data_IF_380548502525
#
_entry.id   IF_380548502525
#
_cell.length_a   1.000
_cell.length_b   1.000
_cell.length_c   1.000
_cell.angle_alpha   90.00
_cell.angle_beta   90.00
_cell.angle_gamma   90.00
#
_symmetry.space_group_name_H-M   'P 1'
#
loop_
_entity.id
_entity.type
_entity.pdbx_description
1 polymer ?
#
# COMPACT_ATOMS: atom_id res chain seq x y z
N UNK A 1 21.61 27.57 -10.97
CA UNK A 1 21.20 26.33 -9.66
C UNK A 1 20.17 25.24 -10.29
N UNK A 2 20.63 24.24 -9.76
CA UNK A 2 20.02 22.48 -10.64
C UNK A 2 18.52 22.45 -9.46
N UNK A 3 17.58 22.09 -10.57
CA UNK A 3 16.49 21.97 -9.81
C UNK A 3 16.70 20.45 -9.36
N UNK A 4 16.25 20.36 -7.84
CA UNK A 4 16.08 19.04 -7.04
C UNK A 4 14.87 17.71 -7.96
N UNK A 5 15.76 16.85 -7.60
CA UNK A 5 14.71 15.74 -8.29
C UNK A 5 13.35 15.35 -7.43
N UNK A 6 13.44 15.59 -6.34
CA UNK A 6 12.34 15.83 -5.57
C UNK A 6 12.02 17.41 -5.13
N UNK A 7 9.93 17.61 -5.16
CA UNK A 7 10.10 18.63 -5.43
C UNK A 7 8.32 18.46 -3.83
N UNK A 8 8.07 19.59 -3.59
CA UNK A 8 7.02 19.29 -2.60
C UNK A 8 5.56 19.72 -3.55
N UNK A 9 4.70 19.02 -3.66
CA UNK A 9 3.38 19.09 -4.32
C UNK A 9 2.06 19.23 -3.31
N UNK A 10 0.82 20.36 -3.35
CA UNK A 10 -0.16 20.41 -2.42
C UNK A 10 -1.11 19.37 -3.75
N UNK A 11 -2.08 18.64 -2.71
CA UNK A 11 -3.15 18.20 -2.96
C UNK A 11 -4.53 18.30 -2.27
N UNK A 12 -5.61 17.79 -2.92
CA UNK A 12 -6.82 17.72 -2.21
C UNK A 12 -6.60 16.82 -0.64
N UNK A 13 -5.79 16.15 -0.82
CA UNK A 13 -5.57 15.17 0.54
C UNK A 13 -4.01 15.16 1.46
N UNK A 14 -3.31 16.22 0.73
CA UNK A 14 -2.32 17.11 1.57
C UNK A 14 -1.43 17.42 0.99
N UNK A 15 -0.01 17.42 1.35
CA UNK A 15 1.57 17.76 0.70
C UNK A 15 2.24 16.09 0.89
N UNK A 16 2.69 16.43 -0.68
CA UNK A 16 3.56 15.20 -1.17
C UNK A 16 5.03 15.69 -1.25
N UNK A 17 6.04 14.50 -0.65
CA UNK A 17 7.79 15.03 -1.99
C UNK A 17 7.35 13.84 -2.69
N UNK A 18 7.75 14.35 -3.98
CA UNK A 18 7.14 13.30 -4.73
C UNK A 18 8.57 13.59 -6.18
N UNK A 19 8.78 12.69 -6.52
CA UNK A 19 10.26 12.73 -7.63
C UNK A 19 9.69 13.71 -9.07
N UNK A 20 10.19 14.66 -9.57
CA UNK A 20 9.10 15.22 -10.50
C UNK A 20 9.90 14.64 -11.85
N UNK A 21 10.40 13.56 -12.02
CA UNK A 21 10.84 12.69 -13.22
C UNK A 21 9.90 11.29 -13.70
N UNK A 22 8.90 10.95 -12.30
CA UNK A 22 7.87 10.42 -11.90
C UNK A 22 6.70 11.36 -13.14
N UNK A 23 7.04 11.21 -13.86
CA UNK A 23 5.36 12.58 -14.57
C UNK A 23 4.31 11.56 -14.26
N UNK A 24 4.28 10.36 -14.47
CA UNK A 24 2.54 10.37 -14.11
C UNK A 24 2.00 10.79 -12.60
N UNK A 25 2.44 10.46 -11.85
CA UNK A 25 2.62 10.62 -10.29
C UNK A 25 2.90 12.15 -10.03
N UNK A 26 3.82 12.83 -10.72
CA UNK A 26 3.69 14.47 -10.69
C UNK A 26 2.54 15.22 -11.60
N UNK A 27 2.44 14.73 -12.70
CA UNK A 27 1.70 15.76 -13.65
C UNK A 27 -0.38 14.88 -12.90
N UNK A 28 -0.58 14.20 -12.45
CA UNK A 28 -1.73 14.20 -11.68
C UNK A 28 -2.04 15.45 -10.55
N UNK A 29 -0.89 14.96 -9.58
CA UNK A 29 -1.26 16.59 -9.33
C UNK A 29 -1.16 17.46 -9.32
N UNK A 30 -0.16 18.02 -10.12
CA UNK A 30 0.02 19.28 -11.48
C UNK A 30 -1.11 20.05 -11.53
N UNK A 31 -1.83 18.82 -12.68
CA UNK A 31 -2.99 19.08 -13.63
C UNK A 31 -4.05 18.99 -12.69
N UNK A 32 -4.31 18.32 -11.47
CA UNK A 32 -5.80 17.90 -10.79
C UNK A 32 -5.97 18.63 -9.50
N UNK A 33 -4.72 18.16 -8.78
CA UNK A 33 -4.62 18.14 -7.52
C UNK A 33 -5.13 17.18 -6.80
N UNK A 34 -5.40 15.84 -7.31
CA UNK A 34 -5.39 14.92 -6.88
C UNK A 34 -3.95 14.28 -6.71
N UNK A 35 -4.24 13.01 -6.43
CA UNK A 35 -3.30 11.55 -7.21
C UNK A 35 -4.39 11.21 -8.01
N UNK A 36 -2.91 9.84 -8.42
CA UNK A 36 -3.46 9.09 -10.30
C UNK A 36 -4.12 8.66 -9.24
N UNK A 37 -3.98 8.02 -8.41
CA UNK A 37 -5.09 6.68 -7.79
C UNK A 37 -6.55 7.09 -7.02
N UNK A 38 -6.96 8.13 -7.86
CA UNK A 38 -8.64 8.83 -6.81
C UNK A 38 -9.70 8.41 -6.99
N UNK A 39 -9.86 7.25 -8.48
CA UNK A 39 -10.31 6.39 -8.21
C UNK A 39 -10.48 5.31 -7.06
N UNK A 40 -9.56 5.07 -6.67
CA UNK A 40 -9.37 4.13 -6.31
C UNK A 40 -9.47 4.53 -4.46
N UNK A 41 -9.02 5.41 -4.12
CA UNK A 41 -9.61 6.15 -2.91
C UNK A 41 -10.85 6.25 -2.41
N UNK A 42 -11.59 6.75 -3.94
CA UNK A 42 -13.10 6.75 -3.57
C UNK A 42 -13.52 5.71 -2.70
N UNK A 43 -13.27 4.32 -3.49
CA UNK A 43 -13.54 2.90 -3.16
C UNK A 43 -12.83 2.54 -1.69
N UNK A 44 -11.63 2.68 -1.54
CA UNK A 44 -11.11 1.97 -0.12
C UNK A 44 -11.57 3.47 0.97
N UNK A 45 -12.07 4.46 1.03
CA UNK A 45 -12.46 5.45 1.52
C UNK A 45 -14.06 4.40 2.30
N UNK A 46 -14.93 4.42 1.62
CA UNK A 46 -15.93 3.30 1.90
C UNK A 46 -15.66 2.12 2.77
N UNK A 47 -14.64 1.33 2.53
CA UNK A 47 -13.75 0.71 3.20
C UNK A 47 -13.35 1.21 4.42
N UNK A 48 -12.88 1.92 4.16
CA UNK A 48 -11.84 2.78 5.96
C UNK A 48 -13.13 3.52 6.64
N UNK A 49 -13.74 3.79 6.42
CA UNK A 49 -14.95 4.68 6.99
C UNK A 49 -16.27 3.82 7.99
N UNK A 50 -15.73 2.12 7.22
CA UNK A 50 -16.48 1.28 8.04
C UNK A 50 -16.15 0.37 9.36
N UNK A 51 -14.61 0.30 8.76
CA UNK A 51 -13.72 0.59 10.19
C UNK A 51 -13.91 0.78 11.83
N UNK A 52 -13.55 -0.12 12.74
CA UNK A 52 -13.82 0.64 13.98
C UNK A 52 -12.79 1.58 14.43
N UNK A 53 -12.98 2.23 15.65
CA UNK A 53 -11.90 2.92 16.16
C UNK A 53 -10.75 2.05 17.09
N UNK A 54 -9.82 2.31 16.66
CA UNK A 54 -8.62 2.05 17.06
C UNK A 54 -7.60 0.80 16.17
N UNK A 55 -8.47 0.86 14.57
CA UNK A 55 -8.38 -0.05 13.97
C UNK A 55 -6.93 0.03 13.41
N UNK A 56 -6.27 -0.94 12.65
CA UNK A 56 -4.96 -1.47 12.09
C UNK A 56 -4.95 -1.45 11.04
N UNK A 57 -4.42 -0.27 10.16
CA UNK A 57 -3.91 -0.59 8.51
C UNK A 57 -2.72 -0.55 7.91
N UNK A 58 -2.78 -1.81 7.47
CA UNK A 58 -1.47 -1.99 6.43
C UNK A 58 -1.40 -1.58 5.60
N UNK A 59 -0.02 -0.97 4.53
CA UNK A 59 0.36 -0.49 3.89
C UNK A 59 1.30 -1.16 3.12
N UNK A 60 1.22 -2.00 2.21
CA UNK A 60 2.69 -2.56 1.72
C UNK A 60 2.75 -2.32 0.09
N UNK A 61 3.74 -1.65 -0.16
CA UNK A 61 4.52 -0.53 -1.29
C UNK A 61 3.67 0.76 -0.89
N UNK A 62 3.72 1.24 -0.26
CA UNK A 62 3.51 2.63 0.44
C UNK A 62 4.19 3.98 -0.66
N UNK A 63 5.40 3.37 -1.20
CA UNK A 63 6.02 4.19 -2.78
C UNK A 63 5.68 5.78 -1.84
N UNK A 64 5.61 6.95 -2.67
CA UNK A 64 5.42 8.35 -2.07
C UNK A 64 4.34 8.91 -1.19
N UNK A 65 3.40 7.69 -0.20
CA UNK A 65 2.70 8.10 0.31
C UNK A 65 1.22 8.17 -0.57
N UNK A 66 0.61 7.89 -1.62
CA UNK A 66 -0.60 7.75 -2.33
C UNK A 66 -1.52 7.15 -1.67
N UNK A 67 -1.74 6.34 -1.03
CA UNK A 67 -2.25 5.56 -0.14
C UNK A 67 -2.25 6.32 1.20
N UNK A 68 -1.07 6.05 1.93
CA UNK A 68 -0.90 6.09 3.38
C UNK A 68 -1.06 8.00 3.59
N UNK A 69 -0.77 8.63 2.80
CA UNK A 69 -1.45 10.07 3.49
C UNK A 69 -2.78 10.14 3.35
N UNK A 70 -3.82 10.33 2.00
CA UNK A 70 -4.98 10.28 2.03
C UNK A 70 -5.68 9.67 2.84
N UNK A 71 -4.72 8.34 3.20
CA UNK A 71 -6.09 7.36 4.36
C UNK A 71 -5.75 8.19 5.87
N UNK A 72 -4.24 8.35 6.14
CA UNK A 72 -3.95 9.16 7.59
C UNK A 72 -5.16 10.03 7.85
N UNK A 73 -4.92 11.11 6.81
CA UNK A 73 -6.06 12.84 7.08
C UNK A 73 -7.19 12.10 6.98
N UNK A 74 -7.66 10.94 6.75
CA UNK A 74 -9.25 10.51 6.96
C UNK A 74 -9.69 10.05 7.97
N UNK A 75 -8.76 9.15 8.65
CA UNK A 75 -8.81 8.62 9.97
C UNK A 75 -8.13 9.19 11.27
N UNK A 76 -7.77 10.53 10.55
CA UNK A 76 -7.33 11.77 11.96
C UNK A 76 -8.33 11.64 12.98
N UNK A 77 -7.72 11.27 14.27
CA UNK A 77 -8.52 11.57 15.40
C UNK A 77 -9.77 11.06 16.02
N UNK A 78 -9.41 9.05 14.80
CA UNK A 78 -10.62 8.00 15.45
C UNK A 78 -9.71 7.22 16.31
N UNK A 79 -8.55 7.27 16.50
CA UNK A 79 -7.74 6.68 17.43
C UNK A 79 -7.02 5.06 16.42
N UNK A 80 -7.55 5.45 15.12
CA UNK A 80 -7.22 4.15 14.44
C UNK A 80 -5.25 4.54 13.72
N UNK A 81 -4.84 3.63 13.09
CA UNK A 81 -3.27 4.25 12.94
C UNK A 81 -2.97 2.99 11.63
N UNK A 82 -1.62 3.64 10.58
CA UNK A 82 -1.05 3.04 9.71
C UNK A 82 -0.11 2.47 9.63
N UNK A 83 0.41 1.20 9.42
CA UNK A 83 1.92 0.70 9.14
C UNK A 83 2.21 0.55 7.99
N UNK A 84 3.12 1.19 7.78
CA UNK A 84 3.44 1.35 6.33
C UNK A 84 4.71 0.79 6.04
N UNK A 85 4.87 0.11 4.61
CA UNK A 85 5.79 -0.20 3.76
C UNK A 85 6.83 0.31 3.06
N UNK A 86 7.84 0.62 2.74
CA UNK A 86 8.37 1.03 1.58
C UNK A 86 10.01 0.39 1.48
N UNK A 87 10.50 -0.03 0.21
CA UNK A 87 11.53 -0.76 0.72
C UNK A 87 12.43 0.07 -0.72
N UNK A 88 12.17 1.27 -0.87
CA UNK A 88 12.91 1.99 -1.55
C UNK A 88 13.65 2.86 -0.77
N UNK A 89 14.91 3.39 -0.35
CA UNK A 89 15.47 4.17 0.49
C UNK A 89 15.15 5.61 0.60
N UNK A 90 14.91 5.89 -0.84
CA UNK A 90 14.66 6.96 -1.77
C UNK A 90 12.86 7.40 -1.40
N UNK A 91 12.34 6.46 -1.45
CA UNK A 91 11.03 7.04 -1.41
C UNK A 91 10.40 7.10 -0.19
N UNK A 92 10.92 5.97 0.90
CA UNK A 92 10.72 5.69 2.84
C UNK A 92 11.06 7.23 2.89
N UNK A 93 12.07 7.95 2.25
CA UNK A 93 12.44 9.28 2.70
C UNK A 93 11.87 10.34 2.42
N UNK A 94 11.30 10.42 1.04
CA UNK A 94 10.04 11.47 0.58
C UNK A 94 8.50 11.10 1.21
N UNK A 95 8.48 9.62 1.65
CA UNK A 95 7.17 9.36 2.26
C UNK A 95 7.41 9.77 3.71
N UNK A 96 8.31 9.84 4.63
CA UNK A 96 8.99 10.41 5.66
C UNK A 96 8.83 11.35 6.00
N UNK A 97 9.02 12.45 5.14
CA UNK A 97 8.94 13.77 4.91
C UNK A 97 7.50 14.57 4.92
N UNK A 98 7.27 13.84 3.80
CA UNK A 98 5.35 13.89 3.68
C UNK A 98 4.41 13.65 4.28
N UNK A 99 4.73 12.67 5.33
CA UNK A 99 3.89 12.69 6.41
C UNK A 99 4.65 13.54 7.58
N UNK A 100 5.53 14.11 8.06
CA UNK A 100 5.90 15.26 8.66
C UNK A 100 5.16 16.70 8.25
N UNK A 101 4.79 16.60 6.47
CA UNK A 101 4.79 17.88 6.28
C UNK A 101 2.92 17.55 6.24
N UNK A 102 2.19 16.83 6.57
CA UNK A 102 1.02 16.65 7.19
C UNK A 102 0.67 16.47 8.30
N UNK A 103 1.76 16.64 9.73
CA UNK A 103 1.61 16.29 10.86
C UNK A 103 0.60 15.15 11.17
N UNK A 104 1.37 14.22 10.24
CA UNK A 104 0.85 12.70 10.61
C UNK A 104 2.20 11.66 11.57
N UNK A 105 1.87 11.77 12.92
CA UNK A 105 2.80 11.16 13.91
C UNK A 105 2.08 9.84 14.26
N UNK A 106 0.78 9.46 13.75
CA UNK A 106 0.26 8.19 14.17
C UNK A 106 0.61 7.00 12.80
N UNK A 107 1.44 7.34 12.01
CA UNK A 107 1.47 6.59 10.83
C UNK A 107 3.08 5.59 11.54
N UNK A 108 3.34 4.06 11.45
CA UNK A 108 4.55 3.65 11.74
C UNK A 108 4.59 2.93 10.38
N UNK A 109 5.93 3.97 10.23
CA UNK A 109 7.18 3.79 8.62
C UNK A 109 7.75 2.87 8.58
N UNK A 110 8.12 1.92 7.86
CA UNK A 110 9.25 0.88 7.83
C UNK A 110 10.10 0.96 6.65
N UNK A 111 11.99 0.68 6.81
CA UNK A 111 12.39 0.77 5.70
C UNK A 111 12.42 -0.79 5.50
N UNK A 112 11.90 -1.59 4.60
CA UNK A 112 12.03 -2.88 4.58
C UNK A 112 10.34 -3.69 3.26
N UNK A 113 10.79 -4.81 3.12
CA UNK A 113 9.72 -4.94 2.18
C UNK A 113 8.84 -6.08 3.28
N UNK A 114 7.73 -6.78 2.47
CA UNK A 114 6.89 -7.74 2.56
C UNK A 114 7.27 -9.16 1.94
N UNK A 115 7.29 -10.14 2.94
CA UNK A 115 7.56 -11.16 2.36
C UNK A 115 6.70 -12.50 3.00
N UNK A 116 7.20 -14.07 3.23
CA UNK A 116 6.68 -15.10 3.31
C UNK A 116 7.89 -15.24 4.28
N UNK A 117 8.68 -15.28 4.57
CA UNK A 117 9.75 -15.05 5.95
C UNK A 117 10.59 -13.53 6.09
N UNK A 118 11.38 -14.15 7.41
CA UNK A 118 11.85 -12.55 7.73
C UNK A 118 13.06 -12.79 6.77
N UNK A 119 14.00 -11.85 6.01
CA UNK A 119 15.18 -11.85 5.33
C UNK A 119 15.80 -11.02 4.54
N UNK A 120 16.58 -10.85 3.57
CA UNK A 120 17.18 -9.56 2.77
C UNK A 120 16.72 -9.68 1.92
N UNK A 121 16.05 -8.97 0.74
CA UNK A 121 15.96 -8.73 -0.54
C UNK A 121 16.82 -7.76 -1.15
N UNK A 122 17.03 -7.14 -1.99
CA UNK A 122 17.71 -6.66 -3.17
C UNK A 122 16.91 -5.43 -3.58
N UNK A 123 16.88 -3.98 -3.68
CA UNK A 123 16.54 -3.36 -4.66
C UNK A 123 17.60 -2.79 -5.11
N UNK A 124 17.01 -3.07 -6.50
CA UNK A 124 18.05 -2.64 -8.04
C UNK A 124 18.70 -1.15 -7.95
N UNK A 125 19.50 -0.99 -8.66
CA UNK A 125 20.17 0.66 -8.43
C UNK A 125 19.64 1.32 -9.46
N UNK A 126 18.91 2.09 -9.34
CA UNK A 126 18.04 2.83 -9.18
C UNK A 126 18.49 4.74 -9.82
N UNK A 127 18.65 5.58 -10.58
CA UNK A 127 18.89 6.71 -11.28
C UNK A 127 17.43 7.66 -11.32
N UNK A 128 16.77 8.07 -9.65
CA UNK A 128 16.16 9.41 -9.66
C UNK A 128 16.21 10.67 -10.67
N UNK A 129 17.43 10.81 -11.23
CA UNK A 129 17.53 11.93 -11.62
C UNK A 129 17.30 11.62 -13.55
N UNK A 130 16.53 10.47 -13.84
CA UNK A 130 15.81 9.95 -15.20
C UNK A 130 14.25 9.55 -15.22
N UNK A 131 13.93 10.55 -16.23
CA UNK A 131 12.08 9.85 -16.29
C UNK A 131 12.22 8.21 -16.46
N UNK A 132 11.35 7.58 -15.47
CA UNK A 132 11.03 6.45 -15.33
C UNK A 132 9.54 6.07 -14.10
N UNK A 133 9.27 5.21 -14.07
CA UNK A 133 7.86 5.11 -13.12
C UNK A 133 8.81 4.26 -11.62
N UNK A 134 9.13 5.17 -10.24
CA UNK A 134 9.62 4.39 -9.41
C UNK A 134 8.93 3.50 -8.57
N UNK A 135 7.20 3.40 -8.95
CA UNK A 135 6.86 2.39 -8.42
C UNK A 135 6.52 1.35 -8.87
N UNK A 136 7.05 0.92 -9.63
CA UNK A 136 7.10 -0.70 -10.65
C UNK A 136 8.23 -1.15 -10.44
N UNK A 137 9.31 -0.86 -9.18
CA UNK A 137 10.29 -1.23 -8.71
C UNK A 137 10.36 -2.59 -7.87
N UNK A 138 10.40 -3.57 -8.91
CA UNK A 138 10.35 -5.59 -7.95
C UNK A 138 11.92 -5.33 -6.83
N UNK A 139 11.28 -5.74 -6.04
CA UNK A 139 12.79 -6.39 -5.08
C UNK A 139 13.01 -7.46 -5.56
N UNK A 140 14.24 -7.81 -4.93
CA UNK A 140 14.67 -9.18 -5.31
C UNK A 140 15.74 -9.99 -4.29
N UNK A 141 15.76 -11.54 -4.08
CA UNK A 141 15.92 -12.22 -3.33
C UNK A 141 17.39 -12.09 -3.58
N UNK A 142 17.98 -12.24 -4.98
CA UNK A 142 18.92 -12.87 -5.50
C UNK A 142 19.47 -11.26 -6.61
N UNK A 143 20.75 -11.19 -6.71
CA UNK A 143 21.29 -10.20 -7.75
C UNK A 143 21.77 -9.26 -7.26
N UNK A 144 22.32 -7.98 -7.79
CA UNK A 144 22.50 -6.94 -7.21
C UNK A 144 21.94 -5.62 -6.93
N UNK A 145 22.18 -4.80 -6.01
CA UNK A 145 21.83 -3.12 -5.75
C UNK A 145 21.84 -3.52 -4.14
N UNK A 146 20.86 -2.75 -3.92
CA UNK A 146 20.98 -2.01 -2.13
C UNK A 146 20.14 -2.72 -0.94
N UNK A 147 20.91 -3.65 -0.10
CA UNK A 147 20.17 -4.65 0.85
C UNK A 147 19.10 -3.43 1.72
N UNK A 148 17.88 -4.54 1.58
CA UNK A 148 16.56 -4.31 2.17
C UNK A 148 16.35 -5.60 3.35
N UNK A 149 15.79 -4.81 4.29
CA UNK A 149 14.93 -6.16 5.64
C UNK A 149 13.59 -6.43 4.86
N UNK A 150 13.51 -8.03 4.66
CA UNK A 150 11.88 -8.38 4.45
C UNK A 150 11.55 -9.04 5.62
N UNK A 151 10.72 -7.83 6.05
CA UNK A 151 9.47 -8.78 7.01
C UNK A 151 8.02 -9.36 6.71
N UNK A 152 8.01 -9.87 7.86
CA UNK A 152 5.97 -11.03 7.72
C UNK A 152 5.12 -9.99 8.34
N UNK A 153 4.05 -9.74 7.66
CA UNK A 153 2.63 -9.29 8.43
C UNK A 153 2.56 -9.92 9.59
N UNK A 154 2.90 -11.56 10.23
CA UNK A 154 2.58 -12.06 10.93
C UNK A 154 3.48 -12.02 12.24
N UNK A 155 4.83 -11.53 11.61
CA UNK A 155 6.15 -11.36 12.89
C UNK A 155 5.67 -10.03 13.17
N UNK A 156 4.72 -8.87 12.79
CA UNK A 156 4.11 -7.72 13.59
C UNK A 156 3.79 -7.72 15.24
N UNK A 157 3.57 -9.01 15.45
CA UNK A 157 2.52 -9.67 16.66
C UNK A 157 1.76 -8.25 16.81
N UNK A 158 0.84 -8.36 15.90
CA UNK A 158 -0.18 -7.01 15.96
C UNK A 158 -1.43 -7.83 17.04
N UNK A 159 -2.49 -7.58 17.90
CA UNK A 159 -3.49 -7.39 18.28
C UNK A 159 -4.78 -7.49 17.54
N UNK A 160 -4.85 -6.58 16.61
CA UNK A 160 -5.79 -6.79 15.34
C UNK A 160 -4.69 -6.18 14.16
N UNK A 161 -5.64 -6.55 12.64
CA UNK A 161 -5.25 -5.94 11.44
C UNK A 161 -6.75 -5.71 10.47
N UNK A 162 -7.30 -4.64 10.30
CA UNK A 162 -8.85 -4.42 9.98
C UNK A 162 -8.58 -4.26 8.68
N UNK A 163 -7.44 -3.93 7.85
CA UNK A 163 -7.13 -3.09 6.45
C UNK A 163 -5.74 -3.66 5.84
N UNK A 164 -5.58 -4.50 4.67
CA UNK A 164 -4.42 -4.58 4.55
C UNK A 164 -4.58 -3.98 2.92
N UNK A 165 -3.51 -2.98 2.30
CA UNK A 165 -3.16 -3.27 1.10
C UNK A 165 -1.99 -3.78 0.63
N UNK A 166 -1.84 -4.13 -0.29
CA UNK A 166 -0.80 -4.80 -0.65
C UNK A 166 -0.80 -4.32 -2.22
N UNK A 167 0.45 -4.00 -2.72
CA UNK A 167 0.88 -3.04 -4.18
C UNK A 167 2.51 -3.08 -4.30
N UNK A 168 2.93 -4.42 -3.80
CA UNK A 168 3.94 -4.86 -4.02
C UNK A 168 5.08 -5.68 -4.93
N UNK A 169 4.56 -5.05 -6.13
CA UNK A 169 4.90 -5.51 -7.30
C UNK A 169 6.00 -6.81 -7.59
N UNK A 170 4.83 -7.49 -7.18
CA UNK A 170 5.18 -9.05 -7.51
C UNK A 170 4.85 -9.78 -6.84
N UNK A 171 5.51 -9.62 -5.51
CA UNK A 171 5.79 -10.21 -3.88
C UNK A 171 4.32 -10.18 -3.29
N UNK A 172 2.86 -9.86 -3.74
CA UNK A 172 1.55 -10.04 -3.33
C UNK A 172 1.12 -11.20 -2.80
N UNK A 173 1.64 -12.51 -3.53
CA UNK A 173 1.34 -13.84 -2.33
C UNK A 173 2.33 -14.11 -1.68
N UNK A 174 3.98 -13.84 -1.80
CA UNK A 174 4.97 -13.64 -0.59
C UNK A 174 4.05 -13.05 0.69
N UNK A 175 3.26 -11.85 0.77
CA UNK A 175 3.49 -11.01 1.45
C UNK A 175 2.08 -11.50 2.23
N UNK A 176 1.01 -12.08 1.36
CA UNK A 176 -0.21 -13.12 1.77
C UNK A 176 0.51 -14.09 2.77
N UNK A 177 1.50 -14.65 2.32
CA UNK A 177 1.77 -16.05 3.06
C UNK A 177 2.19 -16.06 4.55
N UNK A 178 3.40 -14.81 4.03
CA UNK A 178 4.01 -14.07 5.72
C UNK A 178 2.93 -13.59 6.86
N UNK A 179 1.55 -13.19 6.17
CA UNK A 179 0.42 -12.76 6.71
C UNK A 179 -1.10 -13.59 7.39
N UNK A 180 -0.73 -14.60 6.45
CA UNK A 180 -1.57 -15.90 6.90
C UNK A 180 -2.42 -16.25 8.19
N UNK A 181 -1.68 -16.12 9.10
CA UNK A 181 -1.76 -15.93 10.19
C UNK A 181 -2.87 -14.95 11.02
N UNK A 182 -2.31 -13.57 10.83
CA UNK A 182 -2.96 -12.23 11.25
C UNK A 182 -3.97 -11.87 10.01
N UNK A 183 -4.06 -12.83 9.14
CA UNK A 183 -5.43 -12.47 8.20
C UNK A 183 -6.70 -13.76 8.42
N UNK A 184 -5.96 -15.17 8.83
CA UNK A 184 -6.96 -16.35 9.50
C UNK A 184 -7.49 -15.59 10.95
N UNK A 185 -6.97 -14.44 11.61
CA UNK A 185 -7.50 -14.59 13.34
C UNK A 185 -8.16 -13.05 12.89
N UNK A 186 -7.68 -11.92 11.93
CA UNK A 186 -8.48 -10.69 12.31
C UNK A 186 -9.66 -10.58 11.52
N UNK A 187 -9.09 -11.40 9.84
CA UNK A 187 -10.39 -11.07 9.03
C UNK A 187 -10.20 -10.01 8.14
N UNK A 188 -9.62 -8.90 8.09
CA UNK A 188 -9.55 -7.67 7.76
C UNK A 188 -10.10 -7.60 6.00
N UNK A 189 -10.21 -6.42 5.84
CA UNK A 189 -10.24 -6.33 4.19
C UNK A 189 -9.33 -6.20 3.71
N UNK A 190 -8.68 -6.73 2.43
CA UNK A 190 -7.83 -7.12 1.28
C UNK A 190 -7.95 -6.72 0.03
N UNK A 191 -6.94 -5.33 -0.03
CA UNK A 191 -7.12 -4.25 -1.18
C UNK A 191 -5.75 -4.84 -1.91
N UNK A 192 -5.80 -5.68 -2.74
CA UNK A 192 -4.78 -6.31 -3.31
C UNK A 192 -4.41 -5.92 -4.91
N UNK A 193 -3.19 -5.36 -5.84
CA UNK A 193 -2.83 -5.43 -6.68
C UNK A 193 -2.46 -7.19 -7.53
N UNK A 194 -3.20 -7.09 -8.68
CA UNK A 194 -2.73 -8.13 -9.48
C UNK A 194 -1.99 -8.33 -10.68
N UNK A 195 -1.50 -7.10 -11.30
CA UNK A 195 -1.24 -7.02 -12.35
C UNK A 195 -0.21 -7.39 -12.81
N UNK A 196 1.14 -7.84 -11.80
CA UNK A 196 2.41 -9.11 -11.81
C UNK A 196 2.04 -10.19 -11.77
N UNK A 197 1.11 -10.02 -10.27
CA UNK A 197 0.71 -11.75 -9.87
C UNK A 197 -0.29 -12.60 -10.44
N UNK A 198 -1.29 -11.83 -10.78
CA UNK A 198 -2.80 -12.31 -11.88
C UNK A 198 -3.41 -13.00 -10.22
N UNK A 199 -4.86 -13.02 -10.82
CA UNK A 199 -5.61 -13.03 -9.71
C UNK A 199 -5.64 -14.33 -9.15
N UNK A 200 -5.42 -15.25 -9.55
CA UNK A 200 -5.38 -16.81 -9.73
C UNK A 200 -4.64 -17.08 -8.62
N UNK A 201 -3.10 -17.01 -8.52
CA UNK A 201 -2.62 -16.65 -7.49
C UNK A 201 -2.35 -16.31 -6.58
N UNK A 202 -3.09 -15.03 -6.37
CA UNK A 202 -3.28 -14.42 -4.98
C UNK A 202 -4.71 -15.64 -4.48
N UNK A 203 -5.94 -15.75 -5.14
CA UNK A 203 -6.90 -16.77 -4.52
C UNK A 203 -6.76 -18.13 -3.79
N UNK A 204 -5.49 -18.74 -4.68
CA UNK A 204 -5.09 -19.68 -4.15
C UNK A 204 -4.19 -19.58 -2.87
N UNK A 205 -3.44 -18.24 -2.87
CA UNK A 205 -2.67 -17.79 -1.55
C UNK A 205 -3.84 -17.87 -0.27
N UNK A 206 -5.08 -17.38 -0.64
CA UNK A 206 -5.96 -17.41 0.34
C UNK A 206 -7.14 -18.64 0.39
N UNK A 207 -6.65 -19.83 -0.28
CA UNK A 207 -7.61 -20.71 -0.12
C UNK A 207 -7.41 -21.70 1.34
N UNK A 208 -6.64 -21.43 2.12
CA UNK A 208 -6.60 -21.77 3.35
C UNK A 208 -7.23 -20.95 4.49
N UNK A 209 -8.04 -19.80 3.84
CA UNK A 209 -8.51 -18.88 4.60
C UNK A 209 -10.00 -19.08 3.89
N UNK A 210 -11.12 -19.25 5.28
CA UNK A 210 -12.28 -19.61 4.67
C UNK A 210 -13.28 -18.51 4.96
N UNK A 211 -14.17 -18.25 3.49
CA UNK A 211 -14.72 -17.78 3.07
C UNK A 211 -14.21 -16.27 2.94
N UNK A 212 -13.65 -15.97 2.18
CA UNK A 212 -13.45 -14.48 1.31
C UNK A 212 -14.33 -14.49 0.20
N UNK A 213 -14.75 -13.42 -0.33
CA UNK A 213 -15.16 -13.01 -1.18
C UNK A 213 -14.54 -12.18 -2.34
N UNK A 214 -14.40 -12.72 -3.48
CA UNK A 214 -12.96 -11.81 -4.42
C UNK A 214 -13.88 -10.44 -5.52
N UNK A 215 -13.79 -9.78 -5.69
CA UNK A 215 -14.32 -8.48 -6.25
C UNK A 215 -12.89 -7.91 -7.01
N UNK A 216 -13.11 -7.96 -8.25
CA UNK A 216 -11.88 -6.90 -9.14
C UNK A 216 -12.81 -5.56 -9.45
N UNK A 217 -12.12 -4.70 -8.74
CA UNK A 217 -12.24 -3.55 -8.67
C UNK A 217 -12.05 -2.70 -10.21
N UNK A 218 -11.00 -2.86 -10.43
CA UNK A 218 -10.23 -1.98 -11.75
C UNK A 218 -9.74 -2.95 -12.44
N UNK A 219 -8.80 -2.73 -13.69
CA UNK A 219 -7.90 -3.41 -14.36
C UNK A 219 -6.37 -4.08 -13.93
N UNK A 220 -6.52 -3.73 -12.27
CA UNK A 220 -5.18 -4.12 -11.73
C UNK A 220 -5.53 -4.34 -10.12
N UNK A 221 -6.47 -3.96 -9.83
CA UNK A 221 -6.79 -4.25 -8.12
C UNK A 221 -7.85 -5.22 -8.11
N UNK A 222 -7.41 -6.16 -7.09
CA UNK A 222 -9.11 -6.82 -6.48
C UNK A 222 -9.33 -6.40 -5.18
N UNK A 223 -10.19 -6.63 -4.38
CA UNK A 223 -10.81 -6.36 -3.11
C UNK A 223 -11.54 -7.77 -2.65
N UNK A 224 -10.62 -8.21 -1.42
CA UNK A 224 -11.31 -9.58 -0.88
C UNK A 224 -11.93 -9.18 0.11
N UNK A 225 -13.04 -9.78 0.18
CA UNK A 225 -13.33 -9.32 1.78
C UNK A 225 -14.25 -10.53 2.28
N UNK A 226 -14.18 -10.48 3.51
CA UNK A 226 -14.49 -11.58 4.64
C UNK A 226 -16.00 -11.38 4.52
N UNK A 227 -16.77 -12.76 4.03
CA UNK A 227 -18.13 -12.75 3.66
C UNK A 227 -19.09 -12.51 5.05
N UNK A 228 -19.32 -12.40 6.11
CA UNK A 228 -19.40 -12.05 7.11
C UNK A 228 -19.64 -10.60 7.66
N UNK A 229 -18.84 -9.87 6.71
CA UNK A 229 -18.34 -8.45 6.34
C UNK A 229 -19.19 -7.84 5.30
N UNK A 230 -20.03 -8.85 3.95
CA UNK A 230 -19.90 -7.86 2.93
C UNK A 230 -20.99 -7.27 3.49
N UNK A 231 -22.64 -7.64 4.38
CA UNK A 231 -23.45 -6.37 4.64
C UNK A 231 -23.09 -5.25 4.90
N UNK A 232 -21.80 -4.80 5.24
CA UNK A 232 -21.39 -3.57 5.94
C UNK A 232 -21.24 -2.79 4.79
N UNK A 233 -21.17 -3.38 3.21
CA UNK A 233 -20.62 -2.83 2.44
C UNK A 233 -21.51 -2.52 1.71
N UNK A 234 -22.09 -1.37 0.54
CA UNK A 234 -22.34 -1.02 -0.42
C UNK A 234 -21.23 -0.35 -1.57
N UNK A 235 -21.11 -1.46 -2.13
CA UNK A 235 -20.44 -1.04 -3.87
C UNK A 235 -21.45 -0.90 -4.58
N UNK A 236 -21.51 -0.20 -5.22
CA UNK A 236 -22.35 -0.10 -7.05
C UNK A 236 -21.07 -0.57 -8.18
N UNK A 237 -21.26 -1.10 -8.86
CA UNK A 237 -20.88 -1.46 -10.10
C UNK A 237 -20.10 -2.62 -9.83
N UNK A 238 -19.30 -3.42 -8.89
CA UNK A 238 -18.46 -4.41 -8.71
C UNK A 238 -19.32 -5.54 -9.17
N UNK A 239 -18.68 -6.80 -9.57
CA UNK A 239 -19.02 -7.91 -9.59
C UNK A 239 -17.59 -9.31 -8.97
N UNK A 240 -18.43 -10.01 -8.27
CA UNK A 240 -17.77 -10.89 -7.51
C UNK A 240 -16.80 -11.96 -8.53
N UNK A 241 -15.74 -11.95 -8.45
CA UNK A 241 -15.13 -13.06 -9.81
C UNK A 241 -14.51 -13.94 -9.21
#
# INVERSE_FOLDING_TARGET
MTIPNFVVLDSIHGRFIVNRHCAFQAEALVKTGATHIEGELANIFVLIDTLPTGAVIIDGGANAGFFTIPVANRIRGRGQRIISFEPQLTLFRALSGSLALNDIDFCDLRYAGLGDAPGTARVPDIDYGTPQDFGTVQISATGSGTPVEVTTIDSLGLERVDFIKLDVEGYECAALAGGIGMIQQHRPYIWIEFFITGKEPIKASLAGVPDYAFFQVDYQNMLCIPRERLPEIKFSGVAEC
#
